data_IF_060219030428
#
_entry.id   IF_060219030428
#
_cell.length_a   1.000
_cell.length_b   1.000
_cell.length_c   1.000
_cell.angle_alpha   90.00
_cell.angle_beta   90.00
_cell.angle_gamma   90.00
#
_symmetry.space_group_name_H-M   'P 1'
#
loop_
_entity.id
_entity.type
_entity.pdbx_description
1 polymer ?
#
# COMPACT_ATOMS: atom_id res chain seq x y z
N UNK A 1 64.43 37.95 -2.35
CA UNK A 1 64.55 39.21 -2.54
C UNK A 1 63.38 39.97 -1.12
N UNK A 2 63.93 40.13 0.14
CA UNK A 2 64.37 41.40 0.82
C UNK A 2 63.20 41.56 1.42
N UNK A 3 62.94 41.06 2.51
CA UNK A 3 63.61 41.65 4.12
C UNK A 3 62.48 42.75 4.22
N UNK A 4 62.37 42.78 5.83
CA UNK A 4 62.58 42.85 6.87
C UNK A 4 62.01 43.69 7.95
N UNK A 5 61.97 42.99 8.99
CA UNK A 5 62.14 43.82 10.38
C UNK A 5 61.30 44.75 10.78
N UNK A 6 60.58 45.62 12.11
CA UNK A 6 61.27 44.77 13.43
C UNK A 6 60.32 45.79 14.53
N UNK A 7 60.48 45.23 15.60
CA UNK A 7 60.22 46.32 16.84
C UNK A 7 58.78 46.54 17.73
N UNK A 8 59.17 45.46 18.62
CA UNK A 8 57.75 46.51 20.13
C UNK A 8 59.42 47.95 20.69
N UNK A 9 58.49 48.31 21.46
CA UNK A 9 58.71 47.92 23.15
C UNK A 9 57.80 48.40 23.85
N UNK A 10 56.91 47.52 24.82
CA UNK A 10 57.02 47.76 26.40
C UNK A 10 57.00 49.31 27.21
N UNK A 11 56.06 49.62 27.64
CA UNK A 11 55.85 49.77 29.31
C UNK A 11 55.05 49.90 29.74
N UNK A 12 54.99 49.28 31.51
CA UNK A 12 53.93 48.68 32.33
C UNK A 12 53.60 50.33 33.13
N UNK A 13 52.62 50.07 33.98
CA UNK A 13 52.29 50.36 35.62
C UNK A 13 50.80 50.32 35.90
N UNK A 14 50.81 49.67 37.02
CA UNK A 14 49.99 49.52 38.48
C UNK A 14 48.50 49.96 38.17
N UNK A 15 47.71 49.12 38.50
CA UNK A 15 47.42 48.79 39.84
C UNK A 15 45.62 49.64 40.50
N UNK A 16 45.01 48.88 40.82
CA UNK A 16 44.49 49.32 42.03
C UNK A 16 43.05 47.97 41.75
N UNK A 17 42.53 47.32 42.54
CA UNK A 17 40.90 46.24 43.17
C UNK A 17 40.78 47.45 44.20
N UNK A 18 39.11 46.90 44.61
CA UNK A 18 38.02 46.35 43.67
C UNK A 18 36.94 47.28 44.07
N UNK A 19 35.60 46.72 43.78
CA UNK A 19 34.01 47.52 43.99
C UNK A 19 33.43 46.65 43.32
N UNK A 20 32.90 45.94 44.77
CA UNK A 20 31.85 44.34 44.55
C UNK A 20 30.47 45.30 44.14
N UNK A 21 29.38 44.56 42.93
CA UNK A 21 28.43 45.28 42.67
C UNK A 21 27.99 43.62 41.90
N UNK A 22 26.69 44.04 42.04
CA UNK A 22 25.49 42.94 42.49
C UNK A 22 25.16 42.09 40.97
N UNK A 23 24.92 40.67 41.94
CA UNK A 23 24.46 39.57 41.62
C UNK A 23 23.30 39.57 40.72
N UNK A 24 23.48 39.60 39.27
CA UNK A 24 22.91 38.92 38.92
C UNK A 24 22.23 37.21 38.23
N UNK A 25 21.56 36.95 38.95
CA UNK A 25 20.46 35.58 38.85
C UNK A 25 20.78 35.63 37.38
N UNK A 26 21.24 34.48 36.55
CA UNK A 26 21.43 34.40 35.03
C UNK A 26 19.93 33.38 34.99
N UNK A 27 19.02 33.32 34.62
CA UNK A 27 18.11 32.34 34.69
C UNK A 27 18.94 31.26 33.73
N UNK A 28 19.07 30.12 34.40
CA UNK A 28 19.17 28.77 33.29
C UNK A 28 18.02 28.62 32.51
N UNK A 29 18.05 29.29 31.33
CA UNK A 29 17.34 28.55 30.10
C UNK A 29 17.95 26.93 29.75
N UNK A 30 17.21 26.15 30.35
CA UNK A 30 16.83 24.85 30.10
C UNK A 30 17.25 24.71 28.67
N UNK A 31 18.25 24.40 28.00
CA UNK A 31 18.97 23.67 26.93
C UNK A 31 17.26 22.60 26.79
N UNK A 32 17.03 22.68 25.31
CA UNK A 32 16.29 21.43 24.68
C UNK A 32 16.37 20.25 25.01
N UNK A 33 16.33 18.96 25.21
CA UNK A 33 16.88 17.97 25.51
C UNK A 33 17.09 18.07 24.34
N UNK A 34 18.15 16.48 23.37
CA UNK A 34 18.02 16.50 21.82
C UNK A 34 16.90 15.04 21.65
N UNK A 35 15.93 14.76 22.58
CA UNK A 35 14.70 14.20 22.49
C UNK A 35 13.98 15.22 21.68
N UNK A 36 13.79 15.66 22.43
CA UNK A 36 12.63 17.30 22.25
C UNK A 36 12.37 17.74 20.69
N UNK A 37 14.08 18.27 20.50
CA UNK A 37 14.58 18.89 19.30
C UNK A 37 13.82 17.76 17.89
N UNK A 38 14.41 16.13 18.31
CA UNK A 38 13.94 15.63 17.27
C UNK A 38 12.66 15.08 17.23
N UNK A 39 12.01 15.29 18.46
CA UNK A 39 10.25 15.26 18.00
C UNK A 39 9.72 16.49 17.51
N UNK A 40 10.10 17.50 17.74
CA UNK A 40 9.86 18.74 16.46
C UNK A 40 9.91 18.31 15.05
N UNK A 41 11.45 17.96 14.95
CA UNK A 41 11.77 17.28 13.36
C UNK A 41 10.86 16.42 13.07
N UNK A 42 11.19 15.21 13.69
CA UNK A 42 9.64 14.45 13.38
C UNK A 42 8.20 14.45 13.07
N UNK A 43 8.04 15.97 14.24
CA UNK A 43 6.51 16.18 13.70
C UNK A 43 6.43 17.00 12.40
N UNK A 44 7.70 18.11 12.40
CA UNK A 44 7.62 18.65 11.51
C UNK A 44 7.56 18.34 9.70
N UNK A 45 8.43 17.20 10.06
CA UNK A 45 8.40 16.04 8.53
C UNK A 45 7.39 15.44 8.51
N UNK A 46 6.51 14.95 9.18
CA UNK A 46 5.11 14.34 9.33
C UNK A 46 4.72 15.48 8.63
N UNK A 47 4.46 16.78 9.47
CA UNK A 47 3.24 17.93 8.43
C UNK A 47 3.52 18.24 7.31
N UNK A 48 4.59 18.16 7.04
CA UNK A 48 5.31 18.52 5.25
C UNK A 48 4.57 17.37 4.55
N UNK A 49 5.13 16.17 5.24
CA UNK A 49 4.38 14.74 3.89
C UNK A 49 2.97 15.26 3.89
N UNK A 50 2.49 15.13 5.21
CA UNK A 50 0.89 15.66 4.61
C UNK A 50 0.40 16.39 3.79
N UNK A 51 0.74 17.57 4.19
CA UNK A 51 0.52 18.91 3.12
C UNK A 51 1.08 18.59 1.99
N UNK A 52 2.36 17.67 1.54
CA UNK A 52 2.73 17.32 -0.07
C UNK A 52 1.36 16.55 -0.27
N UNK A 53 0.85 15.24 0.23
CA UNK A 53 0.13 14.20 0.01
C UNK A 53 -1.06 14.40 -0.07
N UNK A 54 -1.60 15.63 1.11
CA UNK A 54 -2.95 16.43 0.55
C UNK A 54 -3.31 16.73 -0.88
N UNK A 55 -2.50 18.18 -1.17
CA UNK A 55 -1.90 18.45 -2.68
C UNK A 55 -1.87 17.69 -3.51
N UNK A 56 -1.05 16.45 -3.30
CA UNK A 56 -0.86 15.46 -4.48
C UNK A 56 -2.34 14.58 -4.80
N UNK A 57 -3.08 14.60 -3.76
CA UNK A 57 -4.50 13.87 -3.74
C UNK A 57 -5.46 14.58 -4.34
N UNK A 58 -5.34 15.96 -4.08
CA UNK A 58 -6.42 17.06 -4.69
C UNK A 58 -6.14 17.44 -5.97
N UNK A 59 -4.61 17.10 -6.62
CA UNK A 59 -4.19 17.47 -7.95
C UNK A 59 -4.68 16.35 -8.79
N UNK A 60 -4.50 15.09 -8.30
CA UNK A 60 -5.01 13.86 -8.50
C UNK A 60 -6.40 13.31 -9.14
N UNK A 61 -7.37 13.92 -7.86
CA UNK A 61 -8.96 14.28 -8.32
C UNK A 61 -8.89 15.13 -9.51
N UNK A 62 -8.32 16.24 -9.47
CA UNK A 62 -8.52 17.19 -10.13
C UNK A 62 -7.87 16.94 -11.93
N UNK A 63 -6.89 16.01 -11.71
CA UNK A 63 -6.85 15.01 -13.42
C UNK A 63 -8.10 14.16 -13.58
N UNK A 64 -8.86 13.56 -12.76
CA UNK A 64 -9.50 12.65 -12.83
C UNK A 64 -10.75 12.91 -13.20
N UNK A 65 -11.24 14.04 -13.36
CA UNK A 65 -12.12 14.36 -14.26
C UNK A 65 -12.24 14.86 -15.59
N UNK A 66 -10.97 16.05 -16.15
CA UNK A 66 -10.51 15.73 -17.56
C UNK A 66 -10.40 14.30 -18.01
N UNK A 67 -9.70 13.38 -17.77
CA UNK A 67 -9.85 12.29 -17.86
C UNK A 67 -10.41 11.60 -18.30
N UNK A 68 -11.59 11.77 -17.43
CA UNK A 68 -12.73 10.79 -17.45
C UNK A 68 -13.81 11.11 -18.94
N UNK A 69 -13.84 12.84 -19.41
CA UNK A 69 -14.46 13.10 -20.52
C UNK A 69 -13.73 13.05 -21.50
N UNK A 70 -12.08 12.97 -21.46
CA UNK A 70 -11.09 12.35 -22.53
C UNK A 70 -11.90 10.84 -22.52
N UNK A 71 -12.13 10.08 -22.32
CA UNK A 71 -12.37 8.27 -22.19
C UNK A 71 -13.73 8.53 -22.68
N UNK A 72 -14.66 9.24 -22.67
CA UNK A 72 -16.11 9.31 -22.66
C UNK A 72 -16.12 10.06 -23.94
N UNK A 73 -15.34 10.80 -24.48
CA UNK A 73 -15.18 11.19 -26.15
C UNK A 73 -14.50 10.14 -27.52
N UNK A 74 -13.49 8.88 -26.52
CA UNK A 74 -13.39 8.04 -27.29
C UNK A 74 -14.36 7.31 -27.19
N UNK A 75 -14.89 6.46 -25.77
CA UNK A 75 -16.19 5.94 -26.15
C UNK A 75 -17.09 6.59 -27.31
N UNK A 76 -17.60 7.81 -27.17
CA UNK A 76 -18.50 8.48 -28.21
C UNK A 76 -18.25 8.09 -29.88
N UNK A 77 -16.77 8.20 -30.00
CA UNK A 77 -15.96 8.26 -31.89
C UNK A 77 -16.25 6.56 -31.77
N UNK A 78 -16.10 5.65 -31.07
CA UNK A 78 -16.32 4.43 -31.12
C UNK A 78 -17.27 3.57 -31.47
N UNK A 79 -18.43 4.24 -30.92
CA UNK A 79 -19.74 4.09 -30.76
C UNK A 79 -20.36 4.12 -32.21
N UNK A 80 -19.07 4.88 -33.13
CA UNK A 80 -19.53 4.84 -34.53
C UNK A 80 -20.97 6.34 -34.68
N UNK A 81 -21.69 7.02 -33.32
CA UNK A 81 -22.80 7.55 -32.96
C UNK A 81 -22.45 8.92 -34.07
N UNK A 82 -21.26 9.40 -34.05
CA UNK A 82 -20.81 10.31 -34.84
C UNK A 82 -19.93 10.12 -36.50
N UNK A 83 -20.30 8.81 -36.80
CA UNK A 83 -20.13 8.57 -38.17
C UNK A 83 -18.99 8.04 -38.00
N UNK A 84 -19.10 6.89 -39.32
CA UNK A 84 -17.94 6.02 -39.50
C UNK A 84 -16.37 6.15 -39.51
N UNK A 85 -15.83 5.42 -38.72
CA UNK A 85 -14.38 5.25 -38.40
C UNK A 85 -13.45 4.35 -39.54
N UNK A 86 -12.42 4.69 -40.39
CA UNK A 86 -11.80 3.61 -40.82
C UNK A 86 -10.87 2.85 -39.87
N UNK A 87 -10.46 1.84 -40.48
CA UNK A 87 -9.61 0.92 -39.86
C UNK A 87 -8.61 1.84 -38.71
N UNK A 88 -7.60 2.65 -39.35
CA UNK A 88 -6.67 3.24 -38.74
C UNK A 88 -6.95 4.00 -37.71
N UNK A 89 -8.08 4.95 -37.89
CA UNK A 89 -8.87 5.53 -36.99
C UNK A 89 -9.32 4.41 -35.75
N UNK A 90 -10.12 3.42 -35.78
CA UNK A 90 -10.20 2.70 -34.85
C UNK A 90 -9.36 1.98 -34.32
N UNK A 91 -7.79 1.69 -34.78
CA UNK A 91 -7.00 0.94 -34.11
C UNK A 91 -6.99 2.01 -32.71
N UNK A 92 -6.28 3.73 -33.73
CA UNK A 92 -6.03 5.04 -33.06
C UNK A 92 -6.36 5.29 -31.43
N UNK A 93 -8.35 5.12 -31.85
CA UNK A 93 -9.00 5.02 -30.67
C UNK A 93 -8.86 4.03 -29.64
N UNK A 94 -8.61 3.19 -30.15
CA UNK A 94 -8.41 1.78 -28.85
C UNK A 94 -7.08 1.95 -27.95
N UNK A 95 -5.72 2.32 -28.79
CA UNK A 95 -4.77 2.58 -28.25
C UNK A 95 -4.95 3.63 -27.32
N UNK A 96 -5.34 4.56 -27.74
CA UNK A 96 -5.88 5.98 -26.68
C UNK A 96 -6.89 5.33 -25.60
N UNK A 97 -7.98 5.06 -25.90
CA UNK A 97 -8.98 4.41 -24.88
C UNK A 97 -7.68 3.46 -23.60
N UNK A 98 -6.82 2.76 -24.25
CA UNK A 98 -6.59 1.73 -23.23
C UNK A 98 -5.61 2.65 -22.42
N UNK A 99 -5.08 3.69 -23.06
CA UNK A 99 -3.60 4.25 -22.64
C UNK A 99 -4.41 5.79 -21.27
N UNK A 100 -5.57 6.30 -22.06
CA UNK A 100 -6.36 7.08 -21.06
C UNK A 100 -6.97 5.75 -19.59
N UNK A 101 -7.68 4.49 -20.06
CA UNK A 101 -7.82 3.62 -18.92
C UNK A 101 -6.43 3.36 -17.70
N UNK A 102 -5.19 3.06 -18.80
CA UNK A 102 -4.55 3.39 -17.59
C UNK A 102 -3.51 4.25 -16.59
N UNK A 103 -3.72 5.10 -17.30
CA UNK A 103 -3.50 6.51 -16.37
C UNK A 103 -4.48 6.60 -15.68
N UNK A 104 -5.43 6.43 -15.55
CA UNK A 104 -7.22 6.19 -14.31
C UNK A 104 -6.41 5.27 -13.38
N UNK A 105 -6.07 4.34 -13.75
CA UNK A 105 -5.69 3.38 -12.78
C UNK A 105 -4.46 3.79 -11.97
N UNK A 106 -3.72 4.72 -13.01
CA UNK A 106 -2.41 5.16 -12.28
C UNK A 106 -2.90 6.39 -11.38
N UNK A 107 -3.94 6.97 -11.41
CA UNK A 107 -4.27 7.88 -10.61
C UNK A 107 -4.73 7.53 -9.29
N UNK A 108 -5.56 6.45 -9.38
CA UNK A 108 -6.64 6.18 -8.25
C UNK A 108 -5.85 5.36 -7.57
N UNK A 109 -4.19 4.49 -7.98
CA UNK A 109 -3.26 4.19 -7.38
C UNK A 109 -2.76 4.84 -6.37
N UNK A 110 -1.54 5.48 -7.31
CA UNK A 110 -1.19 6.68 -6.66
C UNK A 110 -2.18 7.81 -5.19
N UNK A 111 -3.47 7.85 -5.81
CA UNK A 111 -4.43 8.62 -4.40
C UNK A 111 -4.31 8.01 -3.19
N UNK A 112 -4.24 6.46 -3.72
CA UNK A 112 -4.82 4.83 -2.67
C UNK A 112 -3.47 4.97 -1.62
N UNK A 113 -2.55 5.04 -2.84
CA UNK A 113 -0.96 5.13 -1.93
C UNK A 113 -0.63 6.26 -0.92
N UNK A 114 -0.86 7.20 -1.41
CA UNK A 114 -1.01 8.64 -0.83
C UNK A 114 -1.70 8.83 0.74
N UNK A 115 -2.76 8.10 0.16
CA UNK A 115 -3.94 8.66 1.80
C UNK A 115 -3.93 7.09 2.81
N UNK A 116 -2.35 6.04 2.30
CA UNK A 116 -1.90 5.36 2.94
C UNK A 116 -1.11 5.66 4.20
N UNK A 117 -0.30 6.15 3.27
CA UNK A 117 1.08 7.08 4.00
C UNK A 117 0.36 7.66 4.83
N UNK A 118 -0.30 8.62 4.81
CA UNK A 118 -0.40 9.50 5.45
C UNK A 118 -1.49 9.15 6.85
N UNK A 119 -2.02 7.97 6.69
CA UNK A 119 -2.98 7.50 7.54
C UNK A 119 -3.85 7.80 7.70
N UNK A 120 -4.44 8.61 6.27
CA UNK A 120 -6.28 8.88 6.46
C UNK A 120 -7.04 8.11 5.79
N UNK A 121 -6.44 7.20 5.36
CA UNK A 121 -7.62 5.77 5.05
C UNK A 121 -8.44 5.30 6.24
N UNK A 122 -9.33 5.40 5.79
CA UNK A 122 -10.19 5.05 7.24
C UNK A 122 -10.79 3.33 6.51
N UNK A 123 -10.40 2.62 7.12
CA UNK A 123 -11.03 1.21 7.36
C UNK A 123 -12.87 1.36 7.79
N UNK A 124 -13.51 1.00 7.09
CA UNK A 124 -15.11 0.59 7.09
C UNK A 124 -15.59 -0.71 7.19
N UNK A 125 -15.61 -1.37 8.46
CA UNK A 125 -15.81 -2.83 8.89
C UNK A 125 -17.35 -3.47 9.05
N UNK A 126 -18.11 -3.71 7.68
CA UNK A 126 -19.70 -4.17 7.64
C UNK A 126 -19.52 -5.62 7.43
N UNK A 127 -20.31 -6.38 8.37
CA UNK A 127 -20.61 -7.73 8.35
C UNK A 127 -20.82 -7.85 7.09
N UNK A 128 -20.19 -8.77 6.37
CA UNK A 128 -20.55 -9.63 4.99
C UNK A 128 -19.99 -10.93 4.85
N UNK A 129 -20.60 -11.71 3.60
CA UNK A 129 -19.85 -13.09 3.16
C UNK A 129 -19.16 -12.49 2.11
N UNK A 130 -18.29 -13.48 2.32
CA UNK A 130 -16.76 -13.46 1.43
C UNK A 130 -16.56 -14.31 0.78
N UNK A 131 -17.70 -15.36 0.59
CA UNK A 131 -18.08 -16.17 -1.20
C UNK A 131 -18.69 -15.02 -2.20
N UNK A 132 -19.27 -14.47 -1.57
CA UNK A 132 -20.60 -13.59 -2.31
C UNK A 132 -19.26 -12.41 -2.91
N UNK A 133 -18.55 -11.97 -1.97
CA UNK A 133 -17.20 -10.81 -2.85
C UNK A 133 -17.05 -11.65 -3.53
N UNK A 134 -16.23 -12.54 -2.93
CA UNK A 134 -15.26 -13.48 -4.24
C UNK A 134 -16.05 -13.87 -5.25
N UNK A 135 -17.23 -14.10 -5.59
CA UNK A 135 -18.47 -14.09 -6.62
C UNK A 135 -18.48 -13.42 -7.75
N UNK A 136 -18.49 -12.36 -6.87
CA UNK A 136 -19.08 -10.79 -7.57
C UNK A 136 -17.82 -10.25 -8.08
N UNK A 137 -16.33 -10.48 -7.88
CA UNK A 137 -15.41 -10.20 -8.40
C UNK A 137 -14.98 -11.04 -9.31
N UNK A 138 -15.18 -12.29 -9.25
CA UNK A 138 -14.44 -13.46 -10.47
C UNK A 138 -15.76 -13.16 -11.65
N UNK A 139 -17.38 -12.77 -11.57
CA UNK A 139 -17.73 -12.59 -12.27
C UNK A 139 -17.77 -11.13 -13.53
N UNK A 140 -17.09 -10.39 -12.35
CA UNK A 140 -16.25 -9.02 -12.75
C UNK A 140 -15.09 -8.84 -13.80
N UNK A 141 -14.36 -10.20 -13.57
CA UNK A 141 -13.14 -10.52 -14.42
C UNK A 141 -13.18 -11.51 -15.41
N UNK A 142 -14.39 -11.90 -15.57
CA UNK A 142 -14.61 -13.29 -16.29
C UNK A 142 -14.20 -12.92 -17.56
N UNK A 143 -15.29 -12.25 -18.01
CA UNK A 143 -14.81 -11.30 -19.87
C UNK A 143 -13.32 -11.83 -20.06
N UNK A 144 -12.44 -10.92 -19.14
CA UNK A 144 -11.16 -10.49 -19.65
C UNK A 144 -10.45 -11.61 -19.35
N UNK A 145 -10.82 -12.43 -18.55
CA UNK A 145 -9.91 -14.04 -18.78
C UNK A 145 -9.95 -14.82 -19.48
N UNK A 146 -11.43 -14.50 -20.21
CA UNK A 146 -11.88 -15.63 -21.20
C UNK A 146 -11.55 -14.57 -23.04
N UNK A 147 -11.36 -13.30 -22.79
CA UNK A 147 -10.29 -12.42 -23.86
C UNK A 147 -9.03 -12.82 -23.99
N UNK A 148 -8.45 -12.98 -22.92
CA UNK A 148 -7.59 -14.05 -22.98
C UNK A 148 -6.83 -15.32 -22.98
N UNK A 149 -7.87 -16.03 -22.88
CA UNK A 149 -7.73 -17.46 -23.20
C UNK A 149 -7.70 -17.86 -21.89
N UNK A 150 -7.97 -17.48 -21.09
CA UNK A 150 -7.35 -18.09 -19.42
C UNK A 150 -8.22 -18.58 -18.95
N UNK A 151 -8.55 -19.85 -18.03
CA UNK A 151 -9.84 -20.77 -17.26
C UNK A 151 -9.90 -19.59 -15.91
N UNK A 152 -10.63 -18.89 -15.55
CA UNK A 152 -10.86 -18.49 -14.45
C UNK A 152 -12.23 -19.49 -13.31
N UNK A 153 -11.72 -20.26 -12.21
CA UNK A 153 -12.19 -20.49 -11.28
C UNK A 153 -12.58 -20.16 -9.60
N UNK A 154 -13.83 -20.00 -9.34
CA UNK A 154 -14.28 -19.91 -8.34
C UNK A 154 -14.65 -20.99 -7.16
N UNK A 155 -14.20 -21.12 -6.35
CA UNK A 155 -14.66 -22.67 -5.79
C UNK A 155 -15.22 -22.03 -4.16
N UNK A 156 -15.89 -21.66 -4.08
CA UNK A 156 -16.99 -21.92 -3.14
C UNK A 156 -16.96 -22.72 -1.64
N UNK A 157 -17.01 -21.83 -0.28
CA UNK A 157 -16.62 -23.18 0.83
C UNK A 157 -17.83 -22.63 1.94
N UNK A 158 -18.90 -23.33 1.88
CA UNK A 158 -19.91 -22.93 2.72
C UNK A 158 -19.64 -23.06 4.42
N UNK A 159 -18.42 -23.40 5.04
CA UNK A 159 -17.74 -23.27 5.88
C UNK A 159 -17.37 -21.96 6.22
N UNK A 160 -16.89 -21.12 5.48
CA UNK A 160 -17.30 -19.53 6.02
C UNK A 160 -18.93 -18.88 6.16
N UNK A 161 -18.50 -18.09 7.79
CA UNK A 161 -19.96 -17.16 8.10
C UNK A 161 -19.22 -16.04 7.67
N UNK A 162 -20.50 -15.24 7.68
CA UNK A 162 -20.20 -13.61 7.47
C UNK A 162 -19.48 -13.47 8.74
N UNK A 163 -18.60 -12.21 8.73
CA UNK A 163 -17.76 -11.52 9.22
C UNK A 163 -17.09 -9.83 9.49
N UNK A 164 -16.88 -9.31 9.45
CA UNK A 164 -16.70 -7.76 9.39
C UNK A 164 -15.60 -7.78 8.80
N UNK A 165 -15.76 -7.09 7.36
CA UNK A 165 -14.67 -6.54 6.79
C UNK A 165 -15.16 -4.90 5.95
N UNK A 166 -13.72 -5.18 5.48
CA UNK A 166 -13.90 -3.17 4.04
C UNK A 166 -14.20 -4.11 2.93
N UNK A 167 -15.43 -4.49 2.57
CA UNK A 167 -15.70 -4.74 1.79
C UNK A 167 -14.99 -4.24 0.03
N UNK A 168 -15.14 -3.19 0.09
CA UNK A 168 -14.42 -2.08 -1.41
C UNK A 168 -12.95 -2.40 -1.43
N UNK A 169 -12.37 -2.13 -0.10
CA UNK A 169 -11.20 -2.37 0.13
C UNK A 169 -10.76 -4.06 -0.38
N UNK A 170 -11.19 -5.18 0.24
CA UNK A 170 -10.82 -6.37 -0.47
C UNK A 170 -11.51 -6.31 -2.06
N UNK A 171 -12.32 -6.35 -2.25
CA UNK A 171 -12.66 -6.13 -3.74
C UNK A 171 -11.23 -5.46 -4.65
N UNK A 172 -10.72 -4.73 -3.90
CA UNK A 172 -9.72 -4.18 -5.09
C UNK A 172 -8.08 -5.29 -4.70
N UNK A 173 -8.00 -5.37 -3.22
CA UNK A 173 -7.31 -6.63 -2.88
C UNK A 173 -7.08 -7.87 -3.66
N UNK A 174 -8.52 -8.38 -4.11
CA UNK A 174 -8.91 -9.29 -4.82
C UNK A 174 -8.20 -9.23 -6.38
N UNK A 175 -8.93 -8.01 -6.71
CA UNK A 175 -9.18 -7.45 -8.23
C UNK A 175 -7.58 -7.29 -8.65
N UNK A 176 -6.71 -6.49 -7.33
CA UNK A 176 -5.22 -6.77 -8.05
C UNK A 176 -4.22 -7.97 -7.86
N UNK A 177 -4.74 -8.75 -7.27
CA UNK A 177 -4.15 -10.39 -7.49
C UNK A 177 -4.86 -11.00 -9.12
N UNK A 178 -6.45 -10.91 -9.14
CA UNK A 178 -6.53 -11.26 -10.31
C UNK A 178 -5.75 -10.58 -11.95
N UNK A 179 -5.86 -9.61 -11.52
CA UNK A 179 -5.12 -8.48 -12.23
C UNK A 179 -3.58 -8.95 -12.46
N UNK A 180 -2.69 -9.49 -11.81
CA UNK A 180 -1.48 -10.02 -11.74
C UNK A 180 -1.69 -11.46 -12.69
N UNK A 181 -2.37 -12.06 -11.87
CA UNK A 181 -2.66 -13.25 -12.50
C UNK A 181 -3.14 -13.35 -14.27
N UNK A 182 -4.08 -12.81 -13.97
CA UNK A 182 -4.22 -12.07 -15.91
C UNK A 182 -3.46 -11.78 -16.77
N UNK A 183 -2.47 -11.39 -15.68
CA UNK A 183 -1.09 -10.46 -17.05
C UNK A 183 -0.08 -11.34 -17.20
N UNK A 184 0.47 -12.33 -15.75
CA UNK A 184 1.52 -12.99 -16.12
C UNK A 184 1.27 -14.99 -16.42
N UNK A 185 0.11 -15.16 -16.42
CA UNK A 185 -0.39 -16.20 -17.01
C UNK A 185 -0.60 -16.45 -18.51
N UNK A 186 0.46 -17.20 -19.06
CA UNK A 186 0.28 -17.52 -20.27
C UNK A 186 -1.07 -18.10 -20.55
N UNK A 187 -1.55 -17.82 -22.12
CA UNK A 187 -2.82 -18.11 -23.09
C UNK A 187 -3.04 -20.18 -22.53
N UNK A 188 -4.21 -20.35 -22.35
CA UNK A 188 -4.64 -21.62 -21.95
C UNK A 188 -4.15 -21.81 -20.94
N UNK A 189 -3.74 -21.24 -19.75
CA UNK A 189 -3.29 -21.31 -18.53
C UNK A 189 -4.52 -21.19 -17.83
N UNK A 190 -4.17 -21.52 -16.37
CA UNK A 190 -5.61 -22.03 -15.28
C UNK A 190 -5.34 -21.04 -13.89
N UNK A 191 -6.63 -19.87 -13.37
CA UNK A 191 -6.27 -19.24 -12.14
C UNK A 191 -7.64 -19.97 -11.10
N UNK A 192 -7.21 -20.05 -9.75
CA UNK A 192 -8.05 -20.74 -9.25
C UNK A 192 -8.29 -19.24 -8.01
N UNK A 193 -9.47 -18.93 -7.62
CA UNK A 193 -9.73 -18.04 -6.28
C UNK A 193 -10.63 -18.71 -5.60
N UNK A 194 -10.38 -18.67 -4.29
CA UNK A 194 -11.12 -19.22 -2.91
C UNK A 194 -10.69 -18.73 -1.67
N UNK A 195 -11.71 -19.67 -0.99
CA UNK A 195 -11.38 -18.90 0.76
C UNK A 195 -11.61 -19.86 2.00
N UNK A 196 -11.31 -19.87 2.69
CA UNK A 196 -10.98 -20.68 3.49
C UNK A 196 -11.15 -20.41 5.00
N UNK A 197 -11.53 -21.26 6.21
CA UNK A 197 -11.60 -21.04 7.55
C UNK A 197 -9.83 -21.12 7.52
N UNK A 198 -9.31 -19.91 8.68
CA UNK A 198 -7.94 -20.53 8.71
C UNK A 198 -7.63 -20.55 10.12
N UNK A 199 -7.04 -20.93 11.06
CA UNK A 199 -6.27 -20.85 12.19
C UNK A 199 -4.86 -19.57 12.18
N UNK A 200 -4.92 -18.90 12.33
CA UNK A 200 -4.06 -17.74 12.57
C UNK A 200 -3.47 -17.24 13.92
N UNK A 201 -2.12 -17.92 14.12
CA UNK A 201 -1.25 -17.92 15.34
C UNK A 201 -0.84 -16.39 15.38
N UNK A 202 -1.60 -15.34 16.13
CA UNK A 202 -0.28 -14.04 16.22
C UNK A 202 0.48 -14.12 17.51
N UNK A 203 1.49 -14.69 17.35
CA UNK A 203 2.66 -14.26 18.07
C UNK A 203 2.23 -12.74 18.93
N UNK A 204 1.48 -12.91 19.89
CA UNK A 204 1.42 -11.12 20.35
C UNK A 204 2.90 -11.20 20.95
N UNK A 205 3.22 -10.13 21.09
CA UNK A 205 4.88 -9.78 21.81
C UNK A 205 4.51 -9.38 23.43
N UNK A 206 3.50 -9.76 23.90
CA UNK A 206 3.30 -9.74 25.46
C UNK A 206 1.97 -10.30 25.37
N UNK A 207 2.41 -11.18 26.50
CA UNK A 207 1.63 -11.88 27.59
C UNK A 207 2.70 -12.90 28.19
N UNK A 208 3.43 -12.33 29.00
CA UNK A 208 4.09 -13.58 30.04
C UNK A 208 3.09 -14.36 30.86
N UNK A 209 3.35 -15.89 30.42
CA UNK A 209 3.30 -16.94 31.65
C UNK A 209 2.20 -16.69 32.51
N UNK A 210 1.54 -16.98 32.10
CA UNK A 210 -0.02 -17.47 33.71
C UNK A 210 -1.04 -17.80 32.72
N UNK A 211 -1.52 -19.25 32.08
CA UNK A 211 -2.63 -20.10 31.42
C UNK A 211 -2.24 -21.16 30.67
N UNK A 212 -1.74 -21.76 31.36
CA UNK A 212 -1.57 -23.15 30.39
C UNK A 212 -2.42 -24.01 29.82
N UNK A 213 -3.60 -23.84 30.17
CA UNK A 213 -4.56 -24.76 29.98
C UNK A 213 -5.72 -24.08 29.64
N UNK A 214 -5.81 -22.57 29.29
CA UNK A 214 -6.68 -22.08 28.40
C UNK A 214 -6.41 -22.30 26.88
N UNK A 215 -5.25 -22.20 26.69
CA UNK A 215 -4.59 -22.13 25.65
C UNK A 215 -4.83 -23.34 24.35
N UNK A 216 -4.80 -24.80 24.74
CA UNK A 216 -5.01 -25.85 24.57
C UNK A 216 -6.69 -26.12 24.04
N UNK A 217 -7.16 -25.40 24.47
CA UNK A 217 -8.98 -25.58 23.79
C UNK A 217 -9.01 -24.50 22.90
N UNK A 218 -8.36 -23.30 23.19
CA UNK A 218 -8.49 -22.18 22.01
C UNK A 218 -8.14 -22.39 20.56
N UNK A 219 -7.41 -24.10 20.24
CA UNK A 219 -6.57 -23.90 19.25
C UNK A 219 -7.09 -24.55 18.16
N UNK A 220 -8.50 -24.64 17.86
CA UNK A 220 -9.13 -25.20 17.49
C UNK A 220 -10.20 -24.77 16.77
N UNK A 221 -10.35 -23.78 17.08
CA UNK A 221 -11.37 -22.71 16.01
C UNK A 221 -10.91 -21.51 15.35
N UNK A 222 -11.52 -21.83 14.12
CA UNK A 222 -10.58 -20.65 13.28
C UNK A 222 -11.14 -19.57 13.68
N UNK A 223 -9.84 -18.45 13.42
CA UNK A 223 -9.94 -16.93 13.68
C UNK A 223 -9.72 -15.85 12.84
N UNK A 224 -9.40 -16.23 11.67
CA UNK A 224 -9.22 -15.54 10.39
C UNK A 224 -9.80 -16.38 9.31
N UNK A 225 -9.58 -15.68 8.15
CA UNK A 225 -10.42 -15.92 7.08
C UNK A 225 -9.19 -16.20 5.93
N UNK A 226 -8.58 -17.00 5.47
CA UNK A 226 -7.20 -17.31 4.47
C UNK A 226 -8.48 -16.93 2.83
N UNK A 227 -7.79 -15.95 1.86
CA UNK A 227 -8.15 -16.27 0.54
C UNK A 227 -7.01 -16.42 0.01
N UNK A 228 -6.99 -17.16 -1.27
CA UNK A 228 -5.93 -17.30 -2.47
C UNK A 228 -6.59 -17.26 -3.82
N UNK A 229 -5.36 -17.03 -4.54
CA UNK A 229 -5.45 -16.49 -5.85
C UNK A 229 -4.47 -17.71 -6.61
N UNK A 230 -4.31 -18.41 -7.12
CA UNK A 230 -3.33 -19.41 -7.69
C UNK A 230 -3.27 -19.63 -8.97
N UNK A 231 -2.20 -19.22 -9.63
CA UNK A 231 -2.27 -18.99 -11.05
C UNK A 231 -1.07 -20.68 -11.36
N UNK A 232 -1.00 -20.61 -13.06
CA UNK A 232 0.05 -21.57 -13.50
C UNK A 232 0.84 -20.65 -14.40
N UNK A 233 1.14 -19.33 -14.00
CA UNK A 233 1.93 -18.53 -14.60
C UNK A 233 3.42 -19.08 -14.49
N UNK A 234 4.55 -18.25 -14.64
CA UNK A 234 5.65 -18.61 -14.77
C UNK A 234 6.59 -18.68 -13.19
N UNK A 235 6.23 -18.06 -12.56
CA UNK A 235 6.12 -18.02 -11.01
C UNK A 235 6.85 -17.02 -10.89
N UNK A 236 8.17 -16.97 -9.56
CA UNK A 236 8.73 -15.95 -8.79
C UNK A 236 9.58 -16.80 -8.34
N UNK A 237 10.82 -15.94 -8.52
CA UNK A 237 11.76 -16.47 -7.75
C UNK A 237 11.97 -16.09 -6.21
N UNK A 238 12.29 -17.08 -5.43
CA UNK A 238 12.51 -17.14 -3.63
C UNK A 238 12.97 -15.82 -3.26
N UNK A 239 14.19 -15.41 -3.90
CA UNK A 239 15.05 -13.95 -3.27
C UNK A 239 13.53 -12.44 -3.46
N UNK A 240 12.30 -12.58 -4.04
CA UNK A 240 11.91 -11.32 -4.73
C UNK A 240 10.55 -12.17 -4.22
N UNK A 241 10.23 -12.58 -3.19
CA UNK A 241 9.07 -13.08 -2.67
C UNK A 241 8.40 -12.16 -1.09
N UNK A 242 9.37 -11.57 -1.02
CA UNK A 242 9.30 -9.69 0.06
C UNK A 242 9.34 -8.72 -0.96
N UNK A 243 10.43 -8.62 -1.93
CA UNK A 243 10.23 -7.66 -2.14
C UNK A 243 9.08 -7.01 -3.22
N UNK A 244 8.77 -8.16 -3.83
CA UNK A 244 7.41 -8.00 -4.63
C UNK A 244 5.82 -7.24 -4.24
N UNK A 245 6.27 -6.90 -2.88
CA UNK A 245 5.20 -6.01 -2.05
C UNK A 245 5.56 -4.89 -1.54
N UNK A 246 7.09 -4.47 -2.26
CA UNK A 246 7.79 -2.92 -2.01
C UNK A 246 6.95 -2.31 -2.89
N UNK A 247 7.35 -1.00 -2.78
CA UNK A 247 6.93 0.09 -3.29
C UNK A 247 7.68 0.34 -4.75
N UNK A 248 6.71 0.61 -5.93
CA UNK A 248 7.24 0.71 -7.30
C UNK A 248 8.03 -0.38 -7.86
N UNK A 249 8.18 -1.76 -7.14
CA UNK A 249 9.17 -2.93 -7.38
C UNK A 249 8.55 -3.56 -8.53
N UNK A 250 9.44 -3.99 -9.56
CA UNK A 250 8.97 -4.98 -10.22
C UNK A 250 10.14 -5.70 -10.59
N UNK A 251 9.74 -7.16 -11.26
CA UNK A 251 10.58 -7.98 -11.12
C UNK A 251 11.46 -7.74 -13.00
N UNK A 252 12.76 -8.23 -12.77
CA UNK A 252 13.78 -7.99 -13.86
C UNK A 252 13.52 -9.08 -14.81
N UNK A 253 13.68 -8.37 -16.14
CA UNK A 253 13.37 -8.51 -16.97
C UNK A 253 11.24 -8.09 -17.50
N UNK A 254 10.41 -7.60 -16.30
CA UNK A 254 9.18 -7.61 -16.63
C UNK A 254 8.95 -6.45 -17.38
N UNK A 255 9.66 -5.64 -17.67
CA UNK A 255 9.65 -3.89 -18.19
C UNK A 255 8.61 -3.54 -19.15
N UNK A 256 8.55 -4.53 -20.30
CA UNK A 256 7.67 -4.55 -21.18
C UNK A 256 6.01 -4.57 -20.36
N UNK A 257 5.92 -5.40 -19.25
CA UNK A 257 4.71 -5.94 -18.27
C UNK A 257 4.24 -4.13 -18.00
N UNK A 258 2.90 -4.02 -18.33
CA UNK A 258 1.82 -2.52 -17.88
C UNK A 258 1.95 -2.37 -16.29
N UNK A 259 2.24 -1.47 -15.97
CA UNK A 259 1.79 -0.94 -14.49
C UNK A 259 3.02 -0.54 -13.28
N UNK A 260 2.49 -0.12 -12.53
CA UNK A 260 3.79 0.95 -11.92
C UNK A 260 4.31 -0.05 -10.23
N UNK A 261 3.71 -0.95 -10.31
CA UNK A 261 4.87 -1.79 -9.01
C UNK A 261 3.34 -1.55 -7.57
N UNK A 262 2.51 -0.78 -7.79
CA UNK A 262 2.43 -0.43 -6.43
C UNK A 262 0.89 -1.10 -6.48
N UNK A 263 0.33 -2.28 -7.41
CA UNK A 263 -0.75 -3.32 -6.92
C UNK A 263 -0.73 -4.03 -5.49
N UNK A 264 0.68 -4.67 -5.51
CA UNK A 264 0.63 -5.80 -4.31
C UNK A 264 1.39 -4.64 -2.97
N UNK A 265 1.67 -3.16 -3.26
CA UNK A 265 2.11 -2.40 -1.54
C UNK A 265 0.81 -1.91 -1.25
N UNK A 266 -0.11 -1.49 -2.21
CA UNK A 266 -1.41 -1.25 -1.78
C UNK A 266 -2.17 -2.62 -1.08
N UNK A 267 -1.75 -3.76 -1.50
CA UNK A 267 -2.78 -4.87 -1.10
C UNK A 267 -2.16 -4.94 0.21
N UNK A 268 -1.07 -4.99 0.53
CA UNK A 268 -0.12 -5.23 1.54
C UNK A 268 -0.40 -4.01 2.51
N UNK A 269 -0.82 -2.91 2.88
CA UNK A 269 -1.43 -2.09 3.27
C UNK A 269 -2.71 -1.90 3.80
N UNK A 270 -3.43 -2.77 2.49
CA UNK A 270 -5.17 -2.15 2.87
C UNK A 270 -5.03 -3.74 4.00
N UNK A 271 -4.59 -4.73 3.66
CA UNK A 271 -4.64 -5.91 5.25
C UNK A 271 -4.05 -5.52 5.72
N UNK A 272 -3.08 -4.65 6.03
CA UNK A 272 -2.40 -4.54 7.08
C UNK A 272 -3.05 -3.48 8.62
N UNK A 273 -4.12 -2.51 7.67
CA UNK A 273 -5.23 -1.90 8.13
C UNK A 273 -6.36 -2.44 8.88
N UNK A 274 -6.28 -3.65 8.37
CA UNK A 274 -7.46 -4.38 8.44
C UNK A 274 -6.83 -5.54 9.55
N UNK A 275 -5.53 -5.33 9.74
CA UNK A 275 -5.16 -6.58 10.83
C UNK A 275 -4.18 -7.67 10.46
N UNK A 276 -5.30 -7.92 9.15
CA UNK A 276 -4.73 -8.68 8.15
C UNK A 276 -3.16 -9.31 7.45
N UNK A 277 -2.95 -9.88 6.66
CA UNK A 277 -1.13 -10.72 6.56
C UNK A 277 -1.40 -10.59 4.92
N UNK A 278 -0.52 -10.57 3.55
CA UNK A 278 -0.27 -11.16 2.45
C UNK A 278 1.11 -11.74 2.36
N UNK A 279 1.34 -13.11 1.98
CA UNK A 279 2.35 -13.53 1.27
C UNK A 279 2.14 -14.35 -0.25
N UNK A 280 3.32 -14.48 -1.07
CA UNK A 280 3.16 -15.38 -2.27
C UNK A 280 3.85 -16.51 -1.38
N UNK A 281 3.79 -17.86 -2.30
CA UNK A 281 3.83 -18.95 -2.35
C UNK A 281 4.27 -19.58 -3.81
N UNK A 282 5.37 -19.29 -4.57
CA UNK A 282 5.84 -19.83 -5.59
C UNK A 282 7.09 -20.60 -6.16
N UNK A 283 7.30 -20.84 -7.27
CA UNK A 283 8.54 -21.66 -7.66
C UNK A 283 8.55 -21.38 -8.90
N UNK A 284 9.63 -20.90 -10.17
CA UNK A 284 10.01 -20.89 -11.23
C UNK A 284 9.43 -21.75 -12.50
N UNK A 285 8.61 -21.93 -12.51
CA UNK A 285 7.89 -22.58 -13.59
C UNK A 285 6.96 -23.22 -12.80
N UNK A 286 6.43 -23.08 -11.70
CA UNK A 286 5.30 -23.68 -11.12
C UNK A 286 4.01 -22.88 -10.82
N UNK A 287 3.71 -21.40 -11.39
CA UNK A 287 2.72 -20.84 -10.93
C UNK A 287 3.44 -20.08 -9.86
N UNK A 288 2.41 -19.52 -9.39
CA UNK A 288 2.13 -18.66 -7.99
C UNK A 288 1.07 -18.46 -7.43
N UNK A 289 0.94 -18.92 -6.23
CA UNK A 289 -0.25 -18.97 -5.15
C UNK A 289 -0.25 -17.42 -4.22
N UNK A 290 -0.78 -16.34 -4.28
CA UNK A 290 -0.87 -15.76 -3.77
C UNK A 290 -2.06 -15.38 -2.53
N UNK A 291 -1.36 -15.67 -1.19
CA UNK A 291 -2.47 -15.77 -0.30
C UNK A 291 -2.80 -14.37 1.22
N UNK A 292 -4.07 -13.90 1.13
CA UNK A 292 -4.37 -13.12 2.09
C UNK A 292 -4.98 -13.93 3.36
N UNK A 293 -4.85 -13.26 4.62
CA UNK A 293 -5.52 -13.39 5.95
C UNK A 293 -6.15 -12.29 6.35
N UNK A 294 -7.82 -12.49 6.84
CA UNK A 294 -7.95 -11.36 7.75
C UNK A 294 -8.70 -11.56 8.75
N UNK A 295 -8.75 -11.22 10.35
CA UNK A 295 -9.02 -11.50 11.28
C UNK A 295 -10.35 -11.45 11.23
N UNK A 296 -11.19 -12.36 11.95
CA UNK A 296 -12.93 -12.70 11.77
C UNK A 296 -13.42 -11.49 12.69
N UNK A 297 -12.34 -11.09 13.82
CA UNK A 297 -12.80 -10.01 14.38
C UNK A 297 -11.90 -8.85 14.22
N UNK A 298 -12.38 -7.91 13.62
CA UNK A 298 -11.77 -6.72 13.70
C UNK A 298 -10.82 -6.15 14.90
N UNK A 299 -9.82 -5.86 14.72
CA UNK A 299 -8.44 -5.34 15.45
C UNK A 299 -8.42 -3.70 15.27
N UNK A 300 -9.55 -3.36 16.14
CA UNK A 300 -9.05 -1.44 16.36
C UNK A 300 -8.04 -1.39 16.66
N UNK A 301 -6.90 -0.93 15.71
CA UNK A 301 -5.79 0.01 16.41
C UNK A 301 -6.10 0.81 17.28
N UNK A 302 -6.16 0.83 18.36
CA UNK A 302 -6.04 2.31 19.59
C UNK A 302 -5.45 3.26 18.74
N UNK A 303 -6.33 4.58 18.89
CA UNK A 303 -5.37 5.67 18.15
C UNK A 303 -4.49 5.90 19.67
N UNK A 304 -3.20 6.77 18.59
CA UNK A 304 -2.40 6.60 19.37
C UNK A 304 -2.81 7.70 21.03
N UNK A 305 -2.64 6.92 22.21
CA UNK A 305 -3.17 7.67 23.49
C UNK A 305 -2.89 9.16 23.23
N UNK A 306 -3.29 10.19 23.03
CA UNK A 306 -2.98 11.62 23.35
C UNK A 306 -2.48 11.69 24.82
N UNK A 307 -1.27 12.24 25.26
CA UNK A 307 -0.96 12.45 26.42
C UNK A 307 -1.65 13.53 26.60
N UNK A 308 -2.57 13.56 27.43
CA UNK A 308 -3.37 14.34 28.30
C UNK A 308 -2.15 15.68 29.12
#
# INVERSE_FOLDING_TARGET
>A
MSSTLDKSPTTAHKGSSPKEGPSTAKARASAPSSADDMARDLEQMRDHMRKTTTALASAAHDLKTPLAILNGYIELLQSQKLGPLNERQREIMGDMFLSGQRLQHFIQDFLTFSLLETGELRMQFVEGDMNACLSEVCRLWSARFQERGLALYFLANDKLTPFAFDLPKIQRVISNLLENACKYTPQGGTVWLHAEPHMWERRSVSESASNGDRRRQSMNIPNAVKVSVADTGPGIRPEFHLEIFDDFFRLPGSESAEGMGLGLAISRRLLQGMGGKIWVESEPGAGCKFSFIIPLKPILSSPPRGTE
#
